data_IF_691914579290
#
_entry.id   IF_691914579290
#
_cell.length_a   1.000
_cell.length_b   1.000
_cell.length_c   1.000
_cell.angle_alpha   90.00
_cell.angle_beta   90.00
_cell.angle_gamma   90.00
#
_symmetry.space_group_name_H-M   'P 1'
#
loop_
_entity.id
_entity.type
_entity.pdbx_description
1 polymer ?
#
# COMPACT_ATOMS: atom_id res chain seq x y z
N UNK A 1 -70.78 -3.62 -9.12
CA UNK A 1 -70.97 -4.64 -8.50
C UNK A 1 -70.51 -5.47 -9.83
N UNK A 2 -68.70 -5.44 -9.93
CA UNK A 2 -67.83 -6.56 -8.89
C UNK A 2 -66.71 -6.20 -8.89
N UNK A 3 -66.13 -6.58 -7.91
CA UNK A 3 -64.91 -6.11 -7.70
C UNK A 3 -64.10 -7.90 -8.18
N UNK A 4 -62.94 -7.48 -8.55
CA UNK A 4 -61.41 -8.55 -8.43
C UNK A 4 -60.82 -7.65 -8.61
N UNK A 5 -59.79 -7.11 -7.68
CA UNK A 5 -58.66 -7.57 -6.86
C UNK A 5 -57.39 -8.42 -7.31
N UNK A 6 -56.10 -8.00 -7.18
CA UNK A 6 -54.82 -8.48 -6.76
C UNK A 6 -54.53 -9.81 -8.13
N UNK A 7 -53.34 -9.69 -7.70
CA UNK A 7 -51.93 -10.71 -7.90
C UNK A 7 -51.12 -9.95 -8.31
N UNK A 8 -49.86 -9.12 -7.39
CA UNK A 8 -48.86 -8.18 -7.74
C UNK A 8 -47.94 -8.99 -6.20
N UNK A 9 -47.77 -10.05 -5.80
CA UNK A 9 -47.19 -10.55 -5.38
C UNK A 9 -46.04 -11.81 -5.61
N UNK A 10 -44.52 -11.97 -5.64
CA UNK A 10 -43.72 -12.24 -5.81
C UNK A 10 -42.30 -12.16 -7.02
N UNK A 11 -42.00 -10.67 -6.88
CA UNK A 11 -40.93 -10.54 -7.45
C UNK A 11 -39.60 -10.07 -6.42
N UNK A 12 -39.85 -9.89 -5.27
CA UNK A 12 -38.90 -9.69 -4.15
C UNK A 12 -38.15 -10.78 -3.33
N UNK A 13 -38.56 -12.10 -3.68
CA UNK A 13 -38.06 -12.87 -2.76
C UNK A 13 -37.26 -13.73 -3.49
N UNK A 14 -36.87 -13.40 -4.36
CA UNK A 14 -35.72 -14.17 -5.54
C UNK A 14 -33.93 -13.62 -4.91
N UNK A 15 -34.39 -12.22 -4.89
CA UNK A 15 -32.89 -11.49 -5.05
C UNK A 15 -31.97 -11.97 -3.97
N UNK A 16 -32.60 -12.40 -2.98
CA UNK A 16 -31.86 -11.91 -1.75
C UNK A 16 -31.19 -13.86 -1.16
N UNK A 17 -32.11 -14.17 -1.55
CA UNK A 17 -31.81 -15.66 -1.75
C UNK A 17 -31.00 -16.31 -2.44
N UNK A 18 -31.04 -15.85 -3.55
CA UNK A 18 -29.73 -16.06 -4.91
C UNK A 18 -28.83 -15.68 -4.02
N UNK A 19 -28.75 -14.43 -4.07
CA UNK A 19 -27.75 -13.55 -3.24
C UNK A 19 -26.34 -14.37 -1.83
N UNK A 20 -27.53 -15.09 -1.27
CA UNK A 20 -27.33 -15.51 -0.06
C UNK A 20 -26.75 -17.02 -0.23
N UNK A 21 -27.24 -17.77 -1.40
CA UNK A 21 -26.74 -18.54 -2.09
C UNK A 21 -25.44 -18.74 -2.64
N UNK A 22 -24.91 -17.80 -3.96
CA UNK A 22 -24.24 -17.60 -4.16
C UNK A 22 -22.83 -16.93 -3.49
N UNK A 23 -23.16 -16.40 -2.69
CA UNK A 23 -21.93 -16.18 -1.35
C UNK A 23 -22.07 -17.27 -0.44
N UNK A 24 -22.62 -18.31 -0.28
CA UNK A 24 -22.80 -19.82 0.44
C UNK A 24 -21.62 -20.58 -0.38
N UNK A 25 -21.88 -20.73 -1.61
CA UNK A 25 -20.77 -21.29 -3.00
C UNK A 25 -19.61 -20.99 -3.38
N UNK A 26 -19.85 -19.54 -3.28
CA UNK A 26 -18.26 -18.61 -3.30
C UNK A 26 -17.52 -19.22 -1.75
N UNK A 27 -18.55 -19.16 -0.60
CA UNK A 27 -17.53 -18.89 0.36
C UNK A 27 -17.03 -20.84 0.63
N UNK A 28 -17.46 -21.41 0.30
CA UNK A 28 -17.60 -23.23 0.04
C UNK A 28 -16.31 -23.67 -0.72
N UNK A 29 -16.48 -23.04 -1.98
CA UNK A 29 -15.35 -23.10 -2.67
C UNK A 29 -13.97 -22.24 -2.38
N UNK A 30 -13.98 -21.38 -1.28
CA UNK A 30 -12.67 -20.48 -0.46
C UNK A 30 -12.45 -21.42 0.48
N UNK A 31 -13.08 -22.05 0.95
CA UNK A 31 -12.96 -22.76 2.49
C UNK A 31 -12.21 -24.22 1.76
N UNK A 32 -12.48 -24.69 0.68
CA UNK A 32 -11.27 -26.21 0.22
C UNK A 32 -10.36 -25.12 -0.06
N UNK A 33 -9.64 -24.04 -0.61
CA UNK A 33 -8.53 -24.00 -1.17
C UNK A 33 -7.78 -22.99 -0.01
N UNK A 34 -7.96 -23.25 1.17
CA UNK A 34 -7.26 -23.28 2.34
C UNK A 34 -5.58 -23.63 2.48
N UNK A 35 -4.91 -23.00 1.54
CA UNK A 35 -3.51 -23.57 1.61
C UNK A 35 -3.05 -23.25 2.74
N UNK A 36 -2.51 -24.59 3.74
CA UNK A 36 -1.84 -24.15 5.09
C UNK A 36 -0.41 -23.87 4.48
N UNK A 37 0.44 -21.85 5.06
CA UNK A 37 1.29 -21.71 4.90
C UNK A 37 2.38 -22.63 5.68
N UNK A 38 3.23 -22.98 5.59
CA UNK A 38 4.52 -23.44 6.32
C UNK A 38 5.16 -21.57 6.57
N UNK A 39 6.05 -21.60 7.43
CA UNK A 39 6.57 -20.59 7.07
C UNK A 39 7.47 -19.92 6.76
N UNK A 40 8.57 -20.93 5.81
CA UNK A 40 9.13 -20.99 4.57
C UNK A 40 8.69 -20.18 3.46
N UNK A 41 7.60 -21.29 3.15
CA UNK A 41 6.67 -20.98 2.08
C UNK A 41 5.89 -19.69 2.25
N UNK A 42 5.81 -18.74 3.11
CA UNK A 42 5.40 -17.30 3.67
C UNK A 42 6.79 -16.74 3.47
N UNK A 43 7.79 -16.97 3.81
CA UNK A 43 9.08 -16.20 3.95
C UNK A 43 9.39 -16.14 2.55
N UNK A 44 9.62 -16.75 1.96
CA UNK A 44 10.08 -17.01 0.55
C UNK A 44 9.12 -16.69 -0.78
N UNK A 45 7.50 -16.36 -0.41
CA UNK A 45 6.32 -16.65 -1.09
C UNK A 45 6.00 -17.55 -2.20
N UNK A 46 6.59 -18.96 -2.30
CA UNK A 46 6.71 -20.40 -2.67
C UNK A 46 5.04 -20.74 -2.65
N UNK A 47 4.06 -20.04 -2.15
CA UNK A 47 2.88 -20.47 -1.94
C UNK A 47 2.34 -19.96 -3.48
N UNK A 48 3.07 -19.14 -4.44
CA UNK A 48 2.58 -18.50 -5.67
C UNK A 48 2.75 -18.79 -6.77
N UNK A 49 3.94 -19.68 -6.25
CA UNK A 49 4.39 -20.92 -7.52
C UNK A 49 3.13 -21.18 -8.23
N UNK A 50 2.22 -21.75 -7.92
CA UNK A 50 1.38 -23.06 -8.47
C UNK A 50 0.22 -21.93 -9.68
N UNK A 51 -0.21 -21.21 -8.88
CA UNK A 51 -0.75 -19.95 -9.89
C UNK A 51 0.10 -18.86 -10.68
N UNK A 52 1.72 -19.11 -10.34
CA UNK A 52 2.73 -18.49 -11.76
C UNK A 52 2.74 -19.63 -13.07
N UNK A 53 2.53 -20.88 -12.63
CA UNK A 53 2.59 -22.38 -13.21
C UNK A 53 1.56 -22.34 -14.55
N UNK A 54 0.40 -21.68 -13.99
CA UNK A 54 -1.08 -21.47 -14.52
C UNK A 54 -0.69 -21.12 -15.36
N UNK A 55 -0.17 -19.54 -14.49
CA UNK A 55 -0.41 -18.55 -15.66
C UNK A 55 0.71 -18.27 -17.01
N UNK A 56 1.47 -19.57 -16.17
CA UNK A 56 2.45 -19.39 -17.52
C UNK A 56 2.15 -20.45 -18.60
N UNK A 57 1.32 -21.47 -18.13
CA UNK A 57 0.70 -22.34 -19.07
C UNK A 57 -0.79 -22.13 -19.66
N UNK A 58 -1.56 -21.05 -19.21
CA UNK A 58 -2.45 -20.36 -19.84
C UNK A 58 -3.35 -19.23 -19.74
N UNK A 59 -3.72 -18.05 -20.03
CA UNK A 59 -4.10 -16.77 -19.45
C UNK A 59 -4.84 -16.75 -18.83
N UNK A 60 -4.97 -16.51 -17.58
CA UNK A 60 -5.42 -16.60 -15.89
C UNK A 60 -7.26 -16.00 -16.44
N UNK A 61 -8.22 -16.95 -16.14
CA UNK A 61 -9.11 -16.68 -15.86
C UNK A 61 -9.78 -15.98 -14.55
N UNK A 62 -10.68 -15.00 -14.17
CA UNK A 62 -11.66 -14.93 -12.98
C UNK A 62 -11.67 -15.97 -11.60
N UNK A 63 -11.55 -17.54 -12.29
CA UNK A 63 -11.83 -18.18 -11.19
C UNK A 63 -10.80 -19.62 -11.13
N UNK A 64 -9.74 -18.79 -11.94
CA UNK A 64 -8.29 -19.75 -11.42
C UNK A 64 -7.52 -18.95 -10.24
N UNK A 65 -8.12 -17.49 -9.85
CA UNK A 65 -7.24 -16.81 -8.95
C UNK A 65 -8.06 -16.94 -7.34
N UNK A 66 -7.06 -17.08 -6.52
CA UNK A 66 -7.66 -17.90 -5.40
C UNK A 66 -8.36 -16.58 -4.56
N UNK A 67 -9.30 -16.99 -3.75
CA UNK A 67 -9.82 -16.54 -3.13
C UNK A 67 -9.61 -15.34 -1.80
N UNK A 68 -9.60 -14.48 -1.38
CA UNK A 68 -9.40 -14.07 -0.54
C UNK A 68 -8.86 -14.18 0.94
N UNK A 69 -8.53 -14.01 1.95
CA UNK A 69 -8.41 -14.62 3.07
C UNK A 69 -9.20 -13.89 3.71
N UNK A 70 -10.05 -14.49 4.62
CA UNK A 70 -11.19 -13.89 5.60
C UNK A 70 -10.72 -12.95 6.15
N UNK A 71 -9.43 -12.52 6.55
CA UNK A 71 -8.79 -11.69 7.61
C UNK A 71 -8.95 -10.18 6.39
N UNK A 72 -8.54 -10.31 5.08
CA UNK A 72 -8.23 -9.17 4.30
C UNK A 72 -9.80 -9.16 3.26
N UNK A 73 -10.83 -9.60 3.78
CA UNK A 73 -12.25 -9.25 2.87
C UNK A 73 -12.56 -7.70 3.99
N UNK A 74 -13.54 -6.89 2.81
CA UNK A 74 -13.79 -5.89 3.18
C UNK A 74 -15.06 -5.53 4.27
N UNK A 75 -15.56 -6.64 4.40
CA UNK A 75 -16.39 -7.19 5.50
C UNK A 75 -15.84 -6.77 6.72
N UNK A 76 -14.64 -7.31 6.69
CA UNK A 76 -13.96 -7.74 8.13
C UNK A 76 -13.44 -6.13 8.60
N UNK A 77 -12.93 -6.03 7.63
CA UNK A 77 -11.86 -4.50 7.39
C UNK A 77 -13.01 -2.91 7.95
N UNK A 78 -14.83 -3.27 7.30
CA UNK A 78 -14.90 -2.84 7.77
C UNK A 78 -15.19 -2.29 8.76
N UNK A 79 -15.98 -3.45 9.01
CA UNK A 79 -16.40 -4.08 11.08
C UNK A 79 -15.72 -3.28 12.27
N UNK A 80 -14.13 -3.84 11.84
CA UNK A 80 -12.98 -3.01 12.69
C UNK A 80 -12.89 -1.59 12.52
N UNK A 81 -13.23 -1.20 11.50
CA UNK A 81 -12.80 0.90 11.45
C UNK A 81 -14.34 0.89 11.99
N UNK A 82 -15.65 0.72 11.75
CA UNK A 82 -16.53 0.88 12.31
C UNK A 82 -16.52 0.94 14.19
N UNK A 83 -16.44 -0.09 14.19
CA UNK A 83 -15.83 -0.50 15.98
C UNK A 83 -15.72 0.56 16.45
N UNK A 84 -14.14 0.77 16.23
CA UNK A 84 -13.05 1.55 16.89
C UNK A 84 -13.90 3.37 16.34
N UNK A 85 -14.41 3.23 15.33
CA UNK A 85 -15.42 4.79 14.75
C UNK A 85 -15.88 5.30 15.66
N UNK A 86 -17.19 4.08 16.67
CA UNK A 86 -18.27 4.67 16.77
C UNK A 86 -17.85 4.81 17.86
N UNK A 87 -17.04 4.37 18.64
CA UNK A 87 -16.02 4.47 20.15
C UNK A 87 -15.40 5.56 19.65
N UNK A 88 -14.95 5.88 19.22
CA UNK A 88 -14.38 7.25 19.11
C UNK A 88 -14.55 8.58 18.93
N UNK A 89 -16.31 8.57 18.28
CA UNK A 89 -17.57 9.38 17.79
C UNK A 89 -18.40 9.27 18.97
N UNK A 90 -18.30 8.85 20.43
CA UNK A 90 -19.27 8.81 21.55
C UNK A 90 -18.45 9.28 22.45
N UNK A 91 -17.18 9.33 22.75
CA UNK A 91 -15.92 9.83 23.17
C UNK A 91 -16.07 11.51 23.23
N UNK A 92 -16.93 12.16 24.00
CA UNK A 92 -17.06 13.16 24.18
C UNK A 92 -15.33 14.45 24.66
N UNK A 93 -14.63 13.31 25.31
CA UNK A 93 -13.59 14.17 25.96
C UNK A 93 -12.24 14.38 24.73
N UNK A 94 -12.20 14.05 23.54
CA UNK A 94 -11.59 14.93 22.76
C UNK A 94 -11.70 15.61 22.33
N UNK A 95 -11.23 17.24 22.73
CA UNK A 95 -11.66 18.76 22.08
C UNK A 95 -11.39 19.12 20.99
N UNK A 96 -10.83 17.80 20.09
CA UNK A 96 -10.51 18.25 18.33
C UNK A 96 -11.28 17.27 17.60
N UNK A 97 -12.13 17.59 16.86
CA UNK A 97 -12.59 16.42 15.63
C UNK A 97 -11.98 16.44 14.24
N UNK A 98 -10.68 17.38 14.77
CA UNK A 98 -10.06 17.18 13.33
C UNK A 98 -8.69 16.27 13.54
N UNK A 99 -9.29 14.98 11.99
CA UNK A 99 -8.55 13.73 11.92
C UNK A 99 -8.75 12.85 12.08
N UNK A 100 -10.23 12.99 12.78
CA UNK A 100 -10.58 11.71 13.29
C UNK A 100 -10.65 9.91 12.46
N UNK A 101 -10.38 10.34 11.17
CA UNK A 101 -10.64 9.13 10.42
C UNK A 101 -8.97 8.75 10.54
N UNK A 102 -7.87 9.78 10.56
CA UNK A 102 -6.38 9.14 10.58
C UNK A 102 -6.21 8.93 12.27
N UNK A 103 -7.38 9.29 13.17
CA UNK A 103 -6.96 8.38 14.63
C UNK A 103 -7.55 7.08 14.55
N UNK A 104 -8.71 7.06 13.89
CA UNK A 104 -9.69 5.87 13.77
C UNK A 104 -8.79 4.83 12.99
N UNK A 105 -8.30 5.13 11.53
CA UNK A 105 -6.85 4.14 11.01
C UNK A 105 -6.06 4.30 11.78
N UNK A 106 -5.29 4.73 12.41
CA UNK A 106 -4.24 4.65 13.11
C UNK A 106 -4.35 3.86 14.19
N UNK A 107 -5.34 3.75 15.26
CA UNK A 107 -5.86 2.55 16.07
C UNK A 107 -5.68 1.34 15.58
N UNK A 108 -6.88 0.92 14.28
CA UNK A 108 -7.34 0.29 14.10
C UNK A 108 -6.17 -0.84 13.52
N UNK A 109 -5.47 -0.24 12.61
CA UNK A 109 -3.95 -0.78 12.14
C UNK A 109 -3.06 -0.57 12.68
N UNK A 110 -2.45 0.34 14.20
CA UNK A 110 -1.53 0.05 14.42
C UNK A 110 -0.49 -0.98 15.00
N UNK A 111 -1.58 -2.17 14.93
CA UNK A 111 -0.27 -4.04 15.67
C UNK A 111 0.02 -3.65 14.18
N UNK A 112 -0.75 -3.51 12.95
CA UNK A 112 0.03 -4.19 11.50
C UNK A 112 1.54 -3.35 10.96
N UNK A 113 1.22 -1.72 11.46
CA UNK A 113 1.80 -1.13 11.37
C UNK A 113 3.44 -1.00 12.44
N UNK A 114 3.26 -1.34 13.07
CA UNK A 114 4.16 -1.81 14.35
C UNK A 114 5.23 -3.21 13.91
N UNK A 115 4.31 -4.08 12.82
CA UNK A 115 4.91 -4.78 12.39
C UNK A 115 5.71 -4.86 11.62
N UNK A 116 5.71 -4.11 10.33
CA UNK A 116 6.04 -3.62 9.08
C UNK A 116 7.02 -3.10 9.30
N UNK A 117 6.54 -2.24 10.95
CA UNK A 117 8.03 -1.56 10.96
C UNK A 117 9.65 -2.33 11.57
N UNK A 118 9.39 -3.61 12.02
CA UNK A 118 9.95 -4.37 12.10
C UNK A 118 10.91 -4.52 11.43
N UNK A 119 10.21 -5.09 10.27
CA UNK A 119 11.20 -5.54 8.62
C UNK A 119 11.87 -4.23 8.19
N UNK A 120 11.05 -3.22 8.32
CA UNK A 120 11.68 -1.78 7.41
C UNK A 120 13.23 -1.49 9.12
N UNK A 121 12.81 -1.67 10.13
CA UNK A 121 14.13 -1.65 10.63
C UNK A 121 14.76 -2.66 10.41
N UNK A 122 14.75 -3.90 10.08
CA UNK A 122 15.69 -5.10 10.04
C UNK A 122 16.14 -4.64 8.67
N UNK A 123 15.55 -4.18 7.81
CA UNK A 123 16.25 -3.80 6.33
C UNK A 123 17.14 -2.68 6.68
N UNK A 124 16.94 -1.99 7.14
CA UNK A 124 17.67 -0.70 7.65
C UNK A 124 19.14 -0.67 7.96
N UNK A 125 19.04 -1.38 9.53
CA UNK A 125 19.93 -2.30 10.19
C UNK A 125 21.02 -3.36 8.90
N UNK A 126 20.68 -3.89 8.49
CA UNK A 126 21.26 -4.47 6.92
C UNK A 126 21.87 -3.92 5.98
N UNK A 127 21.34 -2.98 5.77
CA UNK A 127 21.98 -1.82 4.51
C UNK A 127 22.95 -1.41 4.98
N UNK A 128 22.82 -0.94 6.34
CA UNK A 128 24.36 0.07 6.86
C UNK A 128 25.18 -1.24 7.06
N UNK A 129 24.70 -2.48 7.80
CA UNK A 129 25.85 -3.09 8.43
C UNK A 129 27.29 -3.52 7.18
N UNK A 130 25.91 -3.90 6.16
CA UNK A 130 26.90 -4.42 5.07
C UNK A 130 28.03 -3.82 4.44
N UNK A 131 28.36 -2.11 4.92
CA UNK A 131 29.77 -1.66 4.11
C UNK A 131 30.66 -2.18 5.13
N UNK A 132 30.16 -2.52 6.84
CA UNK A 132 31.24 -2.88 7.39
C UNK A 132 31.59 -4.17 7.28
N UNK A 133 30.73 -5.06 7.12
CA UNK A 133 31.32 -6.17 6.62
C UNK A 133 32.24 -6.11 5.38
N UNK A 134 31.75 -5.72 4.53
CA UNK A 134 32.87 -5.38 3.47
C UNK A 134 34.33 -4.80 4.11
N UNK A 135 33.89 -3.53 4.30
CA UNK A 135 35.36 -3.04 4.96
C UNK A 135 36.18 -4.19 5.87
N UNK A 136 35.59 -5.10 6.60
CA UNK A 136 36.14 -5.56 7.52
C UNK A 136 36.93 -7.10 6.49
N UNK A 137 35.70 -7.71 5.64
CA UNK A 137 36.43 -8.73 4.79
C UNK A 137 37.96 -7.89 4.03
N UNK A 138 37.87 -6.47 3.55
CA UNK A 138 39.14 -5.96 2.20
C UNK A 138 40.18 -5.95 3.37
N UNK A 139 39.69 -5.52 4.72
CA UNK A 139 41.02 -4.94 5.81
C UNK A 139 41.40 -6.72 6.11
N UNK A 140 40.57 -7.81 6.29
CA UNK A 140 41.40 -9.07 6.18
C UNK A 140 41.76 -9.63 4.97
N UNK A 141 41.66 -9.29 3.80
CA UNK A 141 42.20 -9.50 2.44
C UNK A 141 43.57 -8.97 2.19
N UNK A 142 44.23 -7.19 2.86
CA UNK A 142 45.35 -6.34 2.89
C UNK A 142 45.85 -6.85 4.08
N UNK A 143 45.82 -7.74 4.71
CA UNK A 143 46.68 -7.88 5.57
C UNK A 143 47.82 -9.33 5.54
N UNK A 144 48.97 -8.89 5.36
CA UNK A 144 49.55 -9.69 4.92
C UNK A 144 50.46 -10.82 6.14
N UNK A 145 50.05 -10.87 7.21
CA UNK A 145 50.07 -12.18 8.16
C UNK A 145 49.42 -13.03 8.31
N UNK A 146 49.93 -14.18 7.64
CA UNK A 146 49.14 -15.40 7.73
C UNK A 146 47.66 -15.75 7.54
N UNK A 147 47.09 -15.97 6.20
CA UNK A 147 46.24 -15.47 5.93
C UNK A 147 45.38 -17.03 6.87
N UNK A 148 44.65 -17.02 7.62
CA UNK A 148 43.62 -18.08 8.42
C UNK A 148 42.33 -18.00 7.50
N UNK A 149 42.50 -19.21 6.36
CA UNK A 149 41.20 -19.45 5.67
C UNK A 149 39.58 -19.52 6.59
N UNK A 150 39.80 -19.70 7.31
CA UNK A 150 38.22 -19.83 8.05
C UNK A 150 38.02 -18.66 8.46
N UNK A 151 38.64 -17.55 8.63
CA UNK A 151 38.01 -16.17 9.10
C UNK A 151 37.59 -15.82 8.32
N UNK A 152 38.44 -15.54 6.46
CA UNK A 152 38.27 -15.06 5.69
C UNK A 152 36.49 -15.80 4.97
N UNK A 153 36.60 -16.87 5.81
CA UNK A 153 34.85 -17.54 5.04
C UNK A 153 34.19 -17.28 5.78
N UNK A 154 34.48 -16.74 7.26
CA UNK A 154 33.28 -16.44 8.39
C UNK A 154 32.87 -14.94 7.30
N UNK A 155 34.04 -13.95 7.42
CA UNK A 155 33.20 -12.72 6.51
C UNK A 155 32.34 -12.63 5.26
N UNK A 156 32.94 -13.92 4.66
CA UNK A 156 31.73 -13.79 3.22
C UNK A 156 30.33 -14.99 3.43
N UNK A 157 30.37 -15.58 4.33
CA UNK A 157 28.89 -16.27 5.15
C UNK A 157 28.23 -15.27 5.36
N UNK A 158 28.94 -13.99 6.55
CA UNK A 158 28.13 -12.88 6.74
C UNK A 158 28.04 -11.71 5.94
N UNK A 159 28.33 -11.81 4.83
CA UNK A 159 28.47 -10.94 3.97
C UNK A 159 26.46 -11.29 3.12
N UNK A 160 26.60 -12.62 2.88
CA UNK A 160 25.85 -13.29 2.04
C UNK A 160 24.41 -13.20 2.86
N UNK A 161 24.73 -13.92 4.26
CA UNK A 161 23.76 -13.89 5.07
C UNK A 161 23.21 -12.61 5.63
N UNK A 162 23.44 -11.42 5.52
CA UNK A 162 23.37 -9.73 5.86
C UNK A 162 22.18 -9.92 4.10
N UNK A 163 22.99 -10.18 3.16
CA UNK A 163 22.47 -9.42 2.07
C UNK A 163 20.89 -10.45 1.91
N UNK A 164 20.97 -11.95 2.51
CA UNK A 164 20.01 -12.53 2.25
C UNK A 164 18.29 -12.25 3.60
N UNK A 165 19.19 -11.50 4.11
CA UNK A 165 18.32 -11.05 5.17
C UNK A 165 17.24 -9.76 4.66
N UNK A 166 18.56 -8.28 4.19
CA UNK A 166 17.93 -7.40 3.62
C UNK A 166 17.34 -7.62 3.03
N UNK A 167 17.48 -8.54 1.88
CA UNK A 167 16.50 -9.08 0.62
C UNK A 167 15.29 -9.36 1.69
N UNK A 168 15.22 -10.02 2.08
CA UNK A 168 13.43 -10.57 2.54
C UNK A 168 13.11 -9.85 3.49
N UNK A 169 13.69 -9.20 4.15
CA UNK A 169 13.04 -7.63 5.13
C UNK A 169 12.46 -6.92 4.14
N UNK A 170 13.61 -6.66 3.13
CA UNK A 170 12.41 -5.35 2.04
C UNK A 170 11.35 -6.33 1.43
N UNK A 171 11.39 -7.55 0.86
CA UNK A 171 10.30 -7.99 0.43
C UNK A 171 9.09 -8.36 1.20
N UNK A 172 9.40 -8.79 2.31
CA UNK A 172 8.29 -8.84 3.79
C UNK A 172 7.61 -7.80 3.85
N UNK A 173 8.52 -6.64 4.46
CA UNK A 173 7.85 -5.14 4.70
C UNK A 173 7.14 -4.66 3.30
N UNK A 174 7.44 -4.93 2.11
CA UNK A 174 6.34 -4.49 0.65
C UNK A 174 5.59 -4.99 0.63
N UNK A 175 5.29 -6.48 1.07
CA UNK A 175 4.00 -7.34 1.00
C UNK A 175 3.21 -6.32 2.24
N UNK A 176 3.40 -7.13 3.40
CA UNK A 176 2.91 -6.53 4.35
C UNK A 176 2.05 -4.78 4.62
N UNK A 177 2.76 -4.43 4.05
CA UNK A 177 2.54 -2.87 3.81
C UNK A 177 1.49 -2.78 2.71
N UNK A 178 1.41 -3.19 1.75
CA UNK A 178 0.88 -3.68 0.82
C UNK A 178 -0.35 -4.04 0.83
N UNK A 179 -0.59 -5.60 1.74
CA UNK A 179 -1.58 -5.81 2.24
C UNK A 179 -2.33 -5.32 3.06
N UNK A 180 -1.85 -4.41 4.60
CA UNK A 180 -2.13 -3.21 5.18
C UNK A 180 -3.16 -2.36 4.88
N UNK A 181 -2.29 -1.71 3.59
CA UNK A 181 -2.95 -0.86 2.57
C UNK A 181 -4.65 -1.19 2.04
N UNK A 182 -4.58 -2.36 1.56
CA UNK A 182 -5.48 -2.96 0.57
C UNK A 182 -6.53 -3.21 1.75
N UNK A 183 -6.23 -3.28 2.76
CA UNK A 183 -7.74 -3.43 3.92
C UNK A 183 -7.89 -2.34 4.63
N UNK A 184 -6.85 -0.74 4.83
CA UNK A 184 -7.24 0.43 4.72
C UNK A 184 -8.16 0.74 3.55
N UNK A 185 -7.56 0.87 2.05
CA UNK A 185 -8.92 1.12 1.26
C UNK A 185 -10.36 0.66 1.30
N UNK A 186 -10.30 -0.69 0.97
CA UNK A 186 -11.27 -1.60 1.39
C UNK A 186 -12.45 -1.15 2.59
N UNK A 187 -11.97 -0.56 3.80
CA UNK A 187 -12.63 -0.45 4.78
C UNK A 187 -13.00 1.07 4.49
N UNK A 188 -12.13 1.76 4.07
CA UNK A 188 -12.69 3.06 3.48
C UNK A 188 -13.77 3.24 2.57
N UNK A 189 -13.42 2.73 1.30
CA UNK A 189 -14.49 2.87 0.39
C UNK A 189 -15.83 1.71 0.93
N UNK A 190 -15.70 1.25 1.77
CA UNK A 190 -17.35 0.70 2.47
C UNK A 190 -17.61 1.61 2.99
N UNK A 191 -17.06 2.29 3.76
CA UNK A 191 -17.20 3.44 5.01
C UNK A 191 -17.99 4.71 4.26
N UNK A 192 -17.17 4.96 2.96
CA UNK A 192 -17.65 6.12 2.10
C UNK A 192 -19.09 6.03 1.29
N UNK A 193 -18.79 4.38 1.09
CA UNK A 193 -20.20 3.86 0.26
C UNK A 193 -21.61 3.95 1.54
N UNK A 194 -21.53 3.59 2.44
CA UNK A 194 -22.49 3.55 3.53
C UNK A 194 -23.02 5.24 3.87
N UNK A 195 -22.10 6.07 3.85
CA UNK A 195 -22.26 7.35 4.22
C UNK A 195 -23.20 8.00 3.21
N UNK A 196 -22.16 7.50 2.07
CA UNK A 196 -23.13 8.16 1.05
C UNK A 196 -24.99 8.04 0.63
N UNK A 197 -25.47 6.63 0.90
CA UNK A 197 -26.54 6.56 0.73
C UNK A 197 -27.41 7.46 2.04
N UNK A 198 -26.84 7.34 3.18
CA UNK A 198 -27.54 8.17 4.33
C UNK A 198 -26.99 9.68 4.20
N UNK A 199 -26.83 10.18 3.03
CA UNK A 199 -26.58 11.74 3.30
C UNK A 199 -27.98 12.53 2.89
N UNK A 200 -27.56 13.42 3.50
CA UNK A 200 -28.96 14.35 3.30
C UNK A 200 -28.88 15.73 2.30
N UNK A 201 -30.51 15.77 1.75
CA UNK A 201 -30.52 16.76 0.61
C UNK A 201 -29.35 17.99 0.48
N UNK A 202 -29.10 18.73 1.19
CA UNK A 202 -28.24 19.43 1.64
C UNK A 202 -26.61 19.06 1.40
N UNK A 203 -26.34 17.79 2.33
CA UNK A 203 -24.69 17.50 1.75
C UNK A 203 -24.45 17.01 0.46
N UNK A 204 -25.87 15.92 -0.25
CA UNK A 204 -25.32 15.82 -1.68
C UNK A 204 -25.69 17.30 -2.84
N UNK A 205 -26.08 18.13 -2.08
CA UNK A 205 -25.87 19.33 -2.88
C UNK A 205 -23.91 20.12 -2.88
N UNK A 206 -23.70 20.13 -1.61
CA UNK A 206 -22.59 19.93 -1.44
C UNK A 206 -21.53 19.16 -2.01
N UNK A 207 -21.47 17.95 -1.84
CA UNK A 207 -20.10 16.84 -2.47
C UNK A 207 -21.17 16.00 -3.73
N UNK A 208 -20.55 17.13 -4.68
CA UNK A 208 -21.03 16.11 -6.10
C UNK A 208 -20.80 14.39 -6.15
N UNK A 209 -21.72 13.78 -7.05
CA UNK A 209 -21.17 12.85 -7.35
C UNK A 209 -19.74 12.31 -7.70
N UNK A 210 -19.43 13.10 -8.32
CA UNK A 210 -17.93 13.14 -9.17
C UNK A 210 -16.69 13.53 -7.74
N UNK A 211 -17.26 14.14 -6.69
CA UNK A 211 -15.98 14.10 -5.74
C UNK A 211 -16.34 13.26 -4.65
N UNK A 212 -17.25 12.66 -4.71
CA UNK A 212 -17.68 11.12 -3.37
C UNK A 212 -17.03 9.83 -4.74
N UNK A 213 -17.06 9.92 -5.70
CA UNK A 213 -16.19 9.01 -6.46
C UNK A 213 -14.95 9.00 -6.43
N UNK A 214 -14.07 10.40 -6.29
CA UNK A 214 -13.04 11.07 -6.16
C UNK A 214 -12.47 10.23 -4.82
N UNK A 215 -13.29 10.89 -4.00
CA UNK A 215 -13.08 10.28 -2.51
C UNK A 215 -12.83 8.50 -2.41
N UNK A 216 -13.06 7.84 -3.29
CA UNK A 216 -13.38 6.84 -3.04
C UNK A 216 -11.89 5.90 -3.84
N UNK A 217 -11.59 6.93 -4.75
CA UNK A 217 -10.97 5.67 -6.48
C UNK A 217 -9.42 6.47 -5.69
N UNK A 218 -9.13 7.68 -5.58
CA UNK A 218 -8.38 8.90 -5.29
C UNK A 218 -7.45 8.71 -3.76
N UNK A 219 -8.61 9.23 -2.73
CA UNK A 219 -8.31 9.61 -1.56
C UNK A 219 -8.11 8.11 -0.94
N UNK A 220 -9.26 7.34 -0.84
CA UNK A 220 -8.91 6.15 -0.13
C UNK A 220 -7.65 5.21 -0.41
N UNK A 221 -6.92 5.45 -1.62
CA UNK A 221 -5.86 4.65 -2.68
C UNK A 221 -4.94 5.31 -1.56
N UNK A 222 -4.55 6.83 -1.37
CA UNK A 222 -3.44 7.21 -1.33
C UNK A 222 -3.83 7.17 0.58
N UNK A 223 -4.40 6.91 1.09
CA UNK A 223 -4.99 6.41 2.36
C UNK A 223 -4.14 4.88 2.59
N UNK A 224 -4.41 4.34 2.00
CA UNK A 224 -3.42 3.17 1.99
C UNK A 224 -1.92 2.83 1.41
N UNK A 225 -1.66 4.16 1.30
CA UNK A 225 -0.11 3.78 0.90
C UNK A 225 0.60 4.29 1.68
N UNK A 226 -0.22 5.36 2.70
CA UNK A 226 0.69 6.01 3.67
C UNK A 226 1.51 5.20 4.60
N UNK A 227 1.08 4.13 4.91
CA UNK A 227 2.19 3.23 5.49
C UNK A 227 3.27 2.83 4.92
N UNK A 228 3.10 2.82 3.87
CA UNK A 228 4.51 2.59 3.12
C UNK A 228 5.33 3.82 3.22
N UNK A 229 5.00 4.87 2.86
CA UNK A 229 5.41 6.20 2.83
C UNK A 229 6.22 6.68 4.30
N UNK A 230 5.23 6.27 5.29
CA UNK A 230 5.52 6.87 6.47
C UNK A 230 7.02 5.99 7.17
N UNK A 231 7.24 4.56 6.88
CA UNK A 231 8.06 3.37 6.85
C UNK A 231 9.03 3.78 6.31
N UNK A 232 8.96 4.53 4.69
CA UNK A 232 10.25 4.91 4.03
C UNK A 232 10.87 6.08 4.80
N UNK A 233 9.94 6.69 5.05
CA UNK A 233 10.41 8.71 5.50
C UNK A 233 11.58 8.17 6.70
N UNK A 234 11.10 7.60 7.98
CA UNK A 234 11.89 7.98 8.76
C UNK A 234 12.98 6.77 8.81
N UNK A 235 12.65 5.64 8.27
CA UNK A 235 13.96 4.85 7.22
C UNK A 235 14.80 5.84 7.17
N UNK A 236 14.72 6.29 6.02
CA UNK A 236 15.57 6.91 5.00
C UNK A 236 16.36 7.81 6.10
N UNK A 237 15.77 8.48 7.09
CA UNK A 237 16.52 9.76 7.96
C UNK A 237 17.27 8.95 9.04
N UNK A 238 16.93 7.63 9.30
CA UNK A 238 17.71 6.90 10.22
C UNK A 238 18.86 6.14 9.21
N UNK A 239 18.80 5.88 7.88
CA UNK A 239 19.82 5.17 7.43
C UNK A 239 20.94 6.35 6.57
N UNK A 240 20.15 7.89 6.65
CA UNK A 240 21.32 8.36 6.59
C UNK A 240 22.13 9.22 7.65
N UNK A 241 21.81 9.27 9.06
CA UNK A 241 22.42 9.63 10.08
C UNK A 241 23.37 7.82 10.69
N UNK A 242 23.18 7.00 10.37
CA UNK A 242 23.63 5.65 10.52
C UNK A 242 24.53 5.76 9.63
N UNK A 243 24.51 6.21 8.29
CA UNK A 243 25.83 5.85 6.86
C UNK A 243 26.82 7.27 7.31
N UNK A 244 25.90 7.93 7.49
CA UNK A 244 27.14 9.21 8.20
C UNK A 244 27.78 9.06 8.93
N UNK A 245 27.47 8.69 10.26
CA UNK A 245 27.90 8.01 11.47
C UNK A 245 29.22 7.20 10.89
N UNK A 246 28.79 6.15 10.06
CA UNK A 246 29.89 5.76 9.82
C UNK A 246 30.96 5.74 9.11
N UNK A 247 31.02 6.86 8.22
CA UNK A 247 31.71 7.55 7.32
C UNK A 247 32.75 8.36 8.07
N UNK A 248 32.49 9.02 9.31
CA UNK A 248 32.85 9.83 9.72
C UNK A 248 33.79 8.55 11.04
N UNK A 249 33.55 7.87 11.46
CA UNK A 249 34.28 6.85 12.14
C UNK A 249 35.30 6.08 11.31
N UNK A 250 35.06 5.32 10.01
CA UNK A 250 36.26 4.73 9.25
C UNK A 250 36.99 5.72 8.73
N UNK A 251 36.41 6.86 8.00
CA UNK A 251 37.38 7.85 7.17
C UNK A 251 38.26 9.06 8.16
N UNK A 252 37.46 9.26 9.50
CA UNK A 252 37.55 10.75 10.50
C UNK A 252 36.68 11.57 10.06
N UNK A 253 37.54 12.62 10.58
CA UNK A 253 37.66 14.11 9.91
C UNK A 253 37.64 14.37 8.51
N UNK A 254 38.87 13.61 8.47
CA UNK A 254 38.80 13.62 6.55
C UNK A 254 37.64 13.78 6.24
N UNK A 255 36.49 12.88 6.64
CA UNK A 255 35.33 12.77 5.49
C UNK A 255 34.16 14.19 5.56
N UNK A 256 34.97 15.23 6.35
CA UNK A 256 33.74 16.52 6.19
C UNK A 256 34.21 17.19 4.78
N UNK A 257 35.06 17.32 4.07
CA UNK A 257 35.25 17.88 2.97
C UNK A 257 34.19 16.90 1.92
N UNK A 258 33.62 15.51 1.97
CA UNK A 258 33.14 14.97 0.75
C UNK A 258 32.00 15.19 1.05
N UNK A 259 31.47 15.66 2.15
CA UNK A 259 30.05 16.17 2.29
C UNK A 259 29.80 17.96 1.50
N UNK A 260 30.65 18.41 1.25
CA UNK A 260 30.41 19.40 0.82
C UNK A 260 29.97 19.57 -0.79
N UNK A 261 30.29 18.52 -1.63
CA UNK A 261 29.84 18.36 -2.93
C UNK A 261 28.01 17.73 -2.93
N UNK A 262 27.99 16.52 -1.74
CA UNK A 262 26.80 16.30 -1.83
C UNK A 262 25.55 17.58 -1.38
N UNK A 263 25.49 18.45 -0.05
CA UNK A 263 25.25 19.37 0.18
C UNK A 263 24.90 20.72 -1.62
N UNK A 264 26.14 20.71 -1.91
CA UNK A 264 26.09 22.11 -3.41
C UNK A 264 25.15 20.58 -4.22
N UNK A 265 24.93 19.22 -4.46
CA UNK A 265 24.18 18.81 -5.44
C UNK A 265 22.57 18.81 -5.00
N UNK A 266 22.07 18.38 -3.60
CA UNK A 266 21.03 19.14 -3.16
C UNK A 266 20.64 20.25 -2.96
N UNK A 267 21.32 21.57 -3.16
CA UNK A 267 21.00 22.43 -3.85
C UNK A 267 20.47 23.16 -5.07
N UNK A 268 21.52 22.65 -5.81
CA UNK A 268 21.51 22.33 -6.80
C UNK A 268 20.22 21.73 -7.92
N UNK A 269 19.89 20.66 -7.12
CA UNK A 269 18.78 19.41 -7.62
C UNK A 269 17.49 20.97 -6.64
N UNK A 270 17.46 21.88 -6.11
CA UNK A 270 16.43 22.30 -5.50
C UNK A 270 15.37 23.20 -6.94
N UNK A 271 16.49 23.84 -7.92
CA UNK A 271 15.69 24.75 -8.88
C UNK A 271 15.19 23.78 -10.09
N UNK A 272 15.83 22.64 -10.19
CA UNK A 272 15.54 21.56 -10.96
C UNK A 272 14.32 21.23 -10.91
N UNK A 273 14.06 20.48 -9.58
CA UNK A 273 12.93 20.06 -8.85
C UNK A 273 11.98 20.77 -8.84
N UNK A 274 12.46 22.55 -8.86
CA UNK A 274 10.51 23.31 -9.08
C UNK A 274 10.36 23.42 -10.34
N UNK A 275 11.40 23.08 -11.25
CA UNK A 275 10.88 23.65 -12.87
C UNK A 275 10.22 22.59 -13.11
N UNK A 276 10.75 21.05 -12.65
CA UNK A 276 9.86 19.80 -13.08
C UNK A 276 8.72 19.72 -12.43
N UNK A 277 8.04 20.60 -11.46
CA UNK A 277 7.04 21.10 -10.18
C UNK A 277 6.18 21.53 -11.95
N UNK A 278 6.59 22.68 -11.78
CA UNK A 278 5.71 23.80 -12.89
C UNK A 278 5.26 23.21 -14.13
N UNK A 279 6.60 22.38 -15.13
CA UNK A 279 6.13 21.53 -16.01
C UNK A 279 5.06 20.93 -15.97
N UNK A 280 4.99 19.98 -14.69
CA UNK A 280 4.08 19.12 -14.45
C UNK A 280 2.75 19.45 -14.03
N UNK A 281 2.34 20.96 -13.81
CA UNK A 281 1.50 21.52 -13.53
C UNK A 281 0.62 22.31 -14.44
N UNK A 282 1.65 22.65 -15.81
CA UNK A 282 1.32 23.25 -16.91
C UNK A 282 1.07 22.04 -17.50
N UNK A 283 1.64 20.96 -17.77
CA UNK A 283 0.80 19.73 -18.56
C UNK A 283 -0.29 19.08 -17.83
N UNK A 284 -0.08 19.12 -16.57
CA UNK A 284 -1.73 18.49 -16.26
C UNK A 284 -2.77 19.82 -16.59
N UNK A 285 -2.70 20.85 -16.42
CA UNK A 285 -3.12 22.11 -17.10
C UNK A 285 -4.06 22.17 -18.26
N UNK A 286 -2.96 21.96 -19.21
CA UNK A 286 -3.31 21.26 -20.46
C UNK A 286 -3.88 19.71 -21.00
N UNK A 287 -3.37 18.94 -20.28
CA UNK A 287 -4.39 18.06 -20.26
C UNK A 287 -5.72 17.76 -19.97
N UNK A 288 -6.17 18.63 -18.76
CA UNK A 288 -7.60 18.46 -18.36
C UNK A 288 -8.18 19.49 -19.48
N UNK A 289 -7.59 20.18 -19.81
CA UNK A 289 -8.53 21.45 -21.40
C UNK A 289 -9.19 20.58 -22.36
N UNK A 290 -7.90 19.43 -22.56
CA UNK A 290 -7.92 18.27 -24.13
C UNK A 290 -9.04 17.45 -23.66
N UNK A 291 -8.87 16.57 -22.02
CA UNK A 291 -10.03 15.98 -21.56
C UNK A 291 -11.02 16.28 -21.59
N UNK A 292 -11.67 17.74 -21.33
CA UNK A 292 -12.76 18.19 -21.65
C UNK A 292 -13.49 18.61 -22.55
N UNK A 293 -12.44 19.18 -23.63
CA UNK A 293 -12.95 19.49 -25.15
C UNK A 293 -13.49 18.07 -25.43
N UNK A 294 -12.23 16.64 -25.51
CA UNK A 294 -12.60 15.55 -26.10
C UNK A 294 -14.17 14.85 -25.46
N UNK A 295 -14.20 15.19 -24.29
CA UNK A 295 -15.69 14.72 -23.52
C UNK A 295 -17.34 15.86 -23.99
N UNK A 296 -16.86 16.94 -23.67
CA UNK A 296 -17.84 17.76 -24.86
C UNK A 296 -18.74 17.37 -26.21
N UNK A 297 -17.32 17.21 -26.99
CA UNK A 297 -17.52 16.66 -28.39
C UNK A 297 -17.77 15.09 -28.30
N UNK A 298 -17.48 13.96 -27.36
CA UNK A 298 -17.89 12.76 -27.26
C UNK A 298 -19.54 12.67 -26.75
N UNK A 299 -19.76 14.00 -25.56
CA UNK A 299 -21.05 13.27 -25.19
C UNK A 299 -22.12 14.58 -26.41
N UNK A 300 -21.76 15.54 -27.54
CA UNK A 300 -22.36 16.20 -28.56
C UNK A 300 -21.85 15.24 -29.78
N UNK A 301 -22.08 14.16 -29.35
CA UNK A 301 -21.18 13.13 -30.97
C UNK A 301 -21.98 13.59 -32.33
N UNK A 302 -23.56 13.14 -31.55
CA UNK A 302 -24.64 12.73 -32.53
C UNK A 302 -25.24 14.01 -33.43
N UNK A 303 -25.31 15.48 -32.77
CA UNK A 303 -25.58 16.49 -32.90
C UNK A 303 -24.28 16.92 -33.72
N UNK A 304 -23.28 17.08 -33.71
CA UNK A 304 -21.90 16.79 -34.34
C UNK A 304 -21.72 16.08 -35.99
N UNK A 305 -22.17 15.35 -36.32
CA UNK A 305 -22.66 14.32 -36.76
C UNK A 305 -24.12 14.51 -38.04
N UNK A 306 -24.72 15.24 -37.31
CA UNK A 306 -26.14 15.74 -37.80
C UNK A 306 -25.85 16.91 -38.52
N UNK A 307 -24.95 18.14 -37.98
CA UNK A 307 -24.18 18.97 -38.60
C UNK A 307 -23.51 19.11 -39.33
N UNK A 308 -22.59 17.70 -39.63
CA UNK A 308 -21.11 17.71 -40.55
C UNK A 308 -22.12 17.07 -42.05
#
# INVERSE_FOLDING_TARGET
MMMLSHDSVELTVTTDSLSESLLSEETRKCQAHRVKLSFLSSLTFSWLNPLLDLGYSKPLILEDIPCLYPEDEASLAYKKFSDVWDNLTKDKSSKSKQNLVIRTLAKVYLKDMLFDGTFALARTITVVVSPLLLYAFIRYSNDSTEHNLYRGFFWLVCLVVVKVVESLSQRQWSFHAKRSGMKIRSALMVAIFHKQLKLSAVARKMHSTGEIVNYIMVDAYRMGEISWYFHSAWSCLLQLLLSLGILIGIVGLGALPALVPLVICGIFNIPFAKRLQECKAESMTAQDKRLRATSEILSSMKIIKLQS
#
